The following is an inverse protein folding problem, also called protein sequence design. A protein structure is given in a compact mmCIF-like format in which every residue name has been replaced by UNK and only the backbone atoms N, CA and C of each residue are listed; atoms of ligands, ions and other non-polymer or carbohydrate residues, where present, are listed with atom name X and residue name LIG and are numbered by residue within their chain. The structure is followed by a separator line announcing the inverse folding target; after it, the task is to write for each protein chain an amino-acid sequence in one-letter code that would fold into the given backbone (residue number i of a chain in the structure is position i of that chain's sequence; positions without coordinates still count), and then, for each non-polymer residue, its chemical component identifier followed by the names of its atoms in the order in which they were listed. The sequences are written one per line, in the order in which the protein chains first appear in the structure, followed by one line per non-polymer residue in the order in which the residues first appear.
data_IF_067499414529
#
_entry.id   IF_067499414529
#
_cell.length_a   1.000
_cell.length_b   1.000
_cell.length_c   1.000
_cell.angle_alpha   90.00
_cell.angle_beta   90.00
_cell.angle_gamma   90.00
#
_symmetry.space_group_name_H-M   'P 1'
#
loop_
_entity.id
_entity.type
_entity.pdbx_description
1 polymer ?
#
# COMPACT_ATOMS: atom_id res chain seq x y z
N UNK A 1 32.20 11.09 -60.99
CA UNK A 1 31.50 12.20 -60.96
C UNK A 1 30.27 12.68 -60.52
N UNK A 2 30.00 12.65 -59.63
CA UNK A 2 28.64 13.48 -59.00
C UNK A 2 28.60 14.31 -57.62
N UNK A 3 29.09 15.60 -57.70
CA UNK A 3 28.91 16.76 -56.67
C UNK A 3 27.22 16.53 -56.45
N UNK A 4 26.47 16.18 -55.32
CA UNK A 4 25.32 16.88 -54.95
C UNK A 4 25.56 17.84 -54.28
N UNK A 5 25.02 18.80 -54.58
CA UNK A 5 25.07 20.22 -54.13
C UNK A 5 23.85 20.07 -53.01
N UNK A 6 24.17 20.46 -51.64
CA UNK A 6 23.56 20.88 -50.65
C UNK A 6 22.96 22.35 -50.95
N UNK A 7 21.91 22.81 -50.85
CA UNK A 7 21.36 24.18 -50.57
C UNK A 7 22.11 24.28 -49.65
N UNK A 8 22.48 25.47 -50.00
CA UNK A 8 22.80 26.60 -48.45
C UNK A 8 22.38 27.87 -48.20
N UNK A 9 21.15 28.08 -47.71
CA UNK A 9 20.39 29.12 -47.30
C UNK A 9 19.32 28.80 -46.35
N UNK A 10 19.38 28.07 -45.17
CA UNK A 10 18.85 28.44 -44.21
C UNK A 10 18.24 30.02 -43.62
N UNK A 11 17.46 30.54 -44.51
CA UNK A 11 16.99 31.96 -44.39
C UNK A 11 16.60 32.05 -43.25
N UNK A 12 17.06 33.14 -42.40
CA UNK A 12 17.05 33.73 -41.16
C UNK A 12 15.31 33.68 -40.70
N UNK A 13 14.58 33.86 -41.85
CA UNK A 13 13.14 33.76 -41.93
C UNK A 13 12.01 32.68 -41.62
N UNK A 14 12.68 31.39 -41.91
CA UNK A 14 12.56 30.51 -41.87
C UNK A 14 13.06 29.41 -40.05
N UNK A 15 13.84 30.72 -39.80
CA UNK A 15 14.31 30.22 -37.89
C UNK A 15 13.16 29.98 -37.23
N UNK A 16 12.30 31.11 -36.93
CA UNK A 16 11.26 30.93 -36.03
C UNK A 16 10.01 29.80 -36.07
N UNK A 17 9.66 29.72 -37.65
CA UNK A 17 8.63 28.62 -37.75
C UNK A 17 9.86 27.16 -37.53
N UNK A 18 11.00 26.64 -37.61
CA UNK A 18 11.43 25.71 -37.06
C UNK A 18 11.46 26.04 -35.79
N UNK A 19 11.80 26.70 -34.90
CA UNK A 19 12.10 27.03 -33.17
C UNK A 19 10.14 26.80 -32.99
N UNK A 20 9.44 27.28 -33.54
CA UNK A 20 8.08 27.25 -33.30
C UNK A 20 7.71 25.62 -33.61
N UNK A 21 7.98 24.88 -34.50
CA UNK A 21 7.43 23.44 -35.25
C UNK A 21 8.64 22.41 -33.65
N UNK A 22 9.97 22.63 -33.45
CA UNK A 22 10.79 22.07 -32.54
C UNK A 22 9.85 21.81 -31.32
N UNK A 23 9.07 23.04 -30.75
CA UNK A 23 8.52 23.45 -29.22
C UNK A 23 7.09 22.70 -29.82
N UNK A 24 6.54 22.62 -30.74
CA UNK A 24 4.98 21.77 -31.58
C UNK A 24 4.91 20.55 -31.37
N UNK A 25 6.68 19.85 -32.29
CA UNK A 25 6.60 18.67 -32.47
C UNK A 25 6.19 17.70 -31.10
N UNK A 26 7.10 17.70 -29.66
CA UNK A 26 6.91 17.40 -28.59
C UNK A 26 5.49 17.49 -28.01
N UNK A 27 4.60 18.58 -28.51
CA UNK A 27 3.31 18.51 -28.33
C UNK A 27 2.62 17.58 -29.16
N UNK A 28 2.76 17.43 -30.05
CA UNK A 28 1.45 16.63 -30.73
C UNK A 28 2.31 15.25 -30.47
N UNK A 29 3.12 14.74 -29.46
CA UNK A 29 2.95 13.09 -28.77
C UNK A 29 2.15 13.50 -27.64
N UNK A 30 1.37 12.89 -27.12
CA UNK A 30 0.86 12.81 -25.70
C UNK A 30 1.66 12.47 -24.66
N UNK A 31 3.02 12.80 -24.89
CA UNK A 31 3.95 12.38 -24.07
C UNK A 31 3.44 12.89 -22.55
N UNK A 32 3.19 12.20 -21.53
CA UNK A 32 2.99 12.89 -20.43
C UNK A 32 1.97 13.20 -20.09
N UNK A 33 0.93 13.38 -21.01
CA UNK A 33 -0.61 13.74 -20.41
C UNK A 33 -1.20 12.44 -19.55
N UNK A 34 -1.18 11.32 -20.26
CA UNK A 34 -1.51 10.24 -19.36
C UNK A 34 -0.77 9.43 -18.35
N UNK A 35 0.49 10.09 -18.31
CA UNK A 35 1.39 9.44 -17.18
C UNK A 35 0.49 9.34 -15.54
N UNK A 36 -0.13 10.82 -15.08
CA UNK A 36 -0.75 10.72 -14.13
C UNK A 36 -1.89 10.00 -14.00
N UNK A 37 -2.59 10.09 -14.59
CA UNK A 37 -4.01 8.67 -14.58
C UNK A 37 -3.38 7.57 -14.60
N UNK A 38 -2.47 7.32 -15.25
CA UNK A 38 -2.22 5.90 -15.77
C UNK A 38 -1.49 5.76 -14.39
N UNK A 39 -0.49 6.59 -13.42
CA UNK A 39 0.38 6.08 -12.30
C UNK A 39 -1.19 5.90 -11.27
N UNK A 40 -1.70 6.95 -11.34
CA UNK A 40 -3.04 6.75 -10.31
C UNK A 40 -3.73 5.68 -10.58
N UNK A 41 -4.09 5.53 -11.52
CA UNK A 41 -5.22 4.11 -11.92
C UNK A 41 -3.87 2.93 -11.30
N UNK A 42 -2.80 2.55 -11.53
CA UNK A 42 -2.14 1.38 -11.00
C UNK A 42 -1.98 1.47 -9.33
N UNK A 43 -2.00 2.89 -8.67
CA UNK A 43 -1.61 2.91 -7.53
C UNK A 43 -2.70 2.70 -7.31
N UNK A 44 -4.32 2.88 -7.25
CA UNK A 44 -5.74 2.29 -7.10
C UNK A 44 -5.72 0.90 -7.49
N UNK A 45 -5.07 0.76 -8.20
CA UNK A 45 -5.41 -1.42 -8.32
C UNK A 45 -4.80 -2.01 -7.15
N UNK A 46 -3.45 -1.05 -7.10
CA UNK A 46 -2.66 -1.63 -6.07
C UNK A 46 -3.35 -1.35 -5.00
N UNK A 47 -3.67 -0.36 -4.41
CA UNK A 47 -4.87 -0.30 -3.17
C UNK A 47 -5.72 -1.60 -3.24
N UNK A 48 -6.28 -1.49 -4.36
CA UNK A 48 -7.67 -2.61 -4.38
C UNK A 48 -7.54 -4.04 -3.62
N UNK A 49 -5.61 -4.54 -4.22
CA UNK A 49 -5.08 -5.62 -3.76
C UNK A 49 -4.60 -5.69 -2.04
N UNK A 50 -4.56 -4.33 -2.25
CA UNK A 50 -4.38 -4.60 -0.77
C UNK A 50 -5.53 -5.00 0.02
N UNK A 51 -6.64 -4.39 -0.12
CA UNK A 51 -8.00 -4.33 0.61
C UNK A 51 -8.12 -5.85 0.39
N UNK A 52 -8.33 -6.52 -0.60
CA UNK A 52 -8.24 -7.88 -0.74
C UNK A 52 -8.01 -8.95 0.28
N UNK A 53 -6.15 -8.73 0.42
CA UNK A 53 -5.56 -8.99 1.54
C UNK A 53 -6.22 -9.41 2.87
N UNK A 54 -6.28 -7.90 3.06
CA UNK A 54 -7.02 -7.59 4.44
C UNK A 54 -8.28 -8.04 4.55
N UNK A 55 -9.23 -8.39 3.78
CA UNK A 55 -10.58 -8.91 4.05
C UNK A 55 -10.21 -10.22 3.88
N UNK A 56 -9.43 -10.97 3.05
CA UNK A 56 -9.32 -12.88 3.42
C UNK A 56 -8.86 -12.92 5.11
N UNK A 57 -8.07 -12.19 5.47
CA UNK A 57 -7.32 -12.23 6.83
C UNK A 57 -8.50 -11.83 7.90
N UNK A 58 -9.48 -11.34 7.53
CA UNK A 58 -10.81 -10.87 8.46
C UNK A 58 -11.62 -12.07 8.20
N UNK A 59 -11.69 -12.55 6.85
CA UNK A 59 -12.63 -13.95 6.61
C UNK A 59 -12.06 -15.04 7.37
N UNK A 60 -11.15 -15.12 7.18
CA UNK A 60 -10.42 -16.83 8.35
C UNK A 60 -10.89 -16.54 9.54
N UNK A 61 -11.05 -15.62 10.35
CA UNK A 61 -11.43 -14.78 11.87
C UNK A 61 -12.07 -15.77 12.11
N UNK A 62 -13.46 -16.08 12.10
CA UNK A 62 -14.74 -16.43 12.78
C UNK A 62 -14.77 -17.88 12.73
N UNK A 63 -13.78 -18.74 11.78
CA UNK A 63 -13.18 -19.96 11.96
C UNK A 63 -11.78 -20.51 12.47
N UNK A 64 -11.18 -19.82 12.83
CA UNK A 64 -10.58 -19.53 13.89
C UNK A 64 -10.94 -19.64 15.28
N UNK A 65 -11.97 -18.22 15.61
CA UNK A 65 -12.49 -18.14 17.00
C UNK A 65 -13.18 -19.34 17.27
N UNK A 66 -13.99 -19.99 16.62
CA UNK A 66 -14.80 -21.46 16.60
C UNK A 66 -14.29 -22.88 17.00
N UNK A 67 -13.03 -22.94 15.79
CA UNK A 67 -11.88 -23.71 16.20
C UNK A 67 -11.06 -23.57 17.33
N UNK A 68 -10.91 -22.47 18.10
CA UNK A 68 -10.10 -22.32 19.35
C UNK A 68 -11.50 -22.71 20.33
N UNK A 69 -12.43 -21.94 20.14
CA UNK A 69 -13.66 -22.17 21.05
C UNK A 69 -13.78 -23.35 21.91
N UNK A 70 -13.75 -24.26 20.72
CA UNK A 70 -14.18 -25.81 20.98
C UNK A 70 -12.82 -26.65 22.01
N UNK A 71 -11.95 -25.91 21.68
CA UNK A 71 -10.92 -26.59 23.06
C UNK A 71 -10.78 -25.49 24.21
N UNK A 72 -10.55 -24.07 23.86
CA UNK A 72 -10.21 -23.34 24.88
C UNK A 72 -11.47 -22.33 25.12
N UNK A 73 -12.50 -22.43 25.48
CA UNK A 73 -14.16 -22.26 25.99
C UNK A 73 -13.41 -21.04 26.87
N UNK A 74 -13.07 -21.37 27.67
CA UNK A 74 -12.46 -20.51 28.86
C UNK A 74 -11.72 -18.79 28.74
N UNK A 75 -11.22 -18.90 28.05
CA UNK A 75 -10.26 -18.05 27.12
C UNK A 75 -11.36 -16.93 26.46
N UNK A 76 -12.61 -16.68 27.16
CA UNK A 76 -13.69 -15.48 27.09
C UNK A 76 -13.14 -14.23 26.56
N UNK A 77 -11.95 -13.73 27.62
CA UNK A 77 -11.97 -12.00 26.91
C UNK A 77 -10.53 -12.00 25.83
N UNK A 78 -9.66 -13.16 25.55
CA UNK A 78 -9.17 -13.18 24.29
C UNK A 78 -9.91 -13.38 23.14
N UNK A 79 -11.03 -14.47 23.19
CA UNK A 79 -11.80 -14.66 21.60
C UNK A 79 -12.43 -13.35 21.77
N UNK A 80 -12.89 -12.98 22.66
CA UNK A 80 -13.75 -11.43 22.85
C UNK A 80 -13.04 -10.52 21.93
N UNK A 81 -11.63 -10.16 22.70
CA UNK A 81 -10.50 -9.53 21.88
C UNK A 81 -10.46 -9.46 20.33
N UNK A 82 -10.34 -10.61 19.83
CA UNK A 82 -10.35 -11.19 18.10
C UNK A 82 -11.65 -10.76 17.91
N UNK A 83 -12.78 -11.10 18.32
CA UNK A 83 -14.00 -10.70 17.63
C UNK A 83 -13.99 -9.26 17.37
N UNK A 84 -13.65 -8.42 19.00
CA UNK A 84 -13.83 -7.14 18.31
C UNK A 84 -13.03 -6.28 17.72
N UNK A 85 -11.44 -6.88 17.64
CA UNK A 85 -10.39 -6.64 16.48
C UNK A 85 -10.90 -6.62 15.28
N UNK A 86 -11.06 -7.87 14.91
CA UNK A 86 -11.99 -7.87 13.69
C UNK A 86 -12.66 -6.93 13.31
N UNK A 87 -13.83 -6.60 13.95
CA UNK A 87 -14.82 -5.89 13.35
C UNK A 87 -14.74 -4.76 13.29
N UNK A 88 -13.52 -3.97 14.39
CA UNK A 88 -12.61 -2.89 13.95
C UNK A 88 -12.24 -2.54 12.91
N UNK A 89 -11.40 -3.87 12.60
CA UNK A 89 -10.61 -4.23 11.15
C UNK A 89 -11.53 -3.63 9.83
N UNK A 90 -12.84 -4.22 10.13
CA UNK A 90 -13.55 -4.57 8.72
C UNK A 90 -14.11 -3.41 8.36
N UNK A 91 -14.57 -2.46 9.65
CA UNK A 91 -15.91 -1.38 9.93
C UNK A 91 -15.15 0.00 9.48
N UNK A 92 -13.31 0.48 10.00
CA UNK A 92 -12.69 1.24 9.30
C UNK A 92 -11.99 1.01 7.89
N UNK A 93 -12.70 0.94 6.78
CA UNK A 93 -12.47 1.51 5.33
C UNK A 93 -11.70 2.31 5.33
N UNK A 94 -10.55 2.21 3.90
CA UNK A 94 -10.37 3.41 3.52
C UNK A 94 -10.31 3.37 2.06
N UNK A 95 -11.48 4.15 1.07
CA UNK A 95 -11.98 4.05 -0.35
C UNK A 95 -10.88 4.31 -0.95
N UNK A 96 -10.72 3.74 -2.21
CA UNK A 96 -10.09 4.57 -3.20
C UNK A 96 -9.88 5.86 -3.59
N UNK A 97 -10.67 6.74 -2.90
CA UNK A 97 -10.86 8.33 -3.64
C UNK A 97 -10.29 9.11 -2.47
N UNK A 98 -9.91 8.16 -1.17
CA UNK A 98 -9.34 8.86 0.22
C UNK A 98 -7.89 8.52 0.43
N UNK A 99 -7.24 7.93 -0.80
CA UNK A 99 -6.05 7.35 -0.61
C UNK A 99 -4.74 8.29 -0.18
N UNK A 100 -5.33 9.94 -0.21
CA UNK A 100 -4.47 11.59 -0.07
C UNK A 100 -4.53 11.72 1.68
N UNK A 101 -5.70 11.18 2.05
CA UNK A 101 -6.09 11.38 3.72
C UNK A 101 -4.73 10.82 4.75
N UNK A 102 -4.26 11.45 5.40
CA UNK A 102 -3.53 10.92 6.29
C UNK A 102 -4.25 10.62 7.90
N UNK A 103 -4.84 10.98 7.97
CA UNK A 103 -5.87 10.51 9.30
C UNK A 103 -6.77 9.25 8.93
N UNK A 104 -7.18 9.34 7.83
CA UNK A 104 -7.98 8.03 7.66
C UNK A 104 -7.00 6.53 7.10
N UNK A 105 -5.94 7.26 6.53
CA UNK A 105 -5.13 5.86 6.00
C UNK A 105 -4.21 5.86 7.57
N UNK A 106 -3.66 6.68 8.81
CA UNK A 106 -3.37 5.85 9.53
C UNK A 106 -4.43 5.27 10.66
N UNK A 107 -5.44 5.50 10.38
CA UNK A 107 -6.88 4.70 11.29
C UNK A 107 -7.46 3.70 10.26
N UNK A 108 -6.92 3.55 9.54
CA UNK A 108 -6.89 1.94 8.65
C UNK A 108 -5.30 1.14 9.12
N UNK A 109 -4.37 1.69 9.03
CA UNK A 109 -3.28 0.79 9.25
C UNK A 109 -3.74 0.58 10.91
N UNK A 110 -3.91 1.36 11.94
CA UNK A 110 -4.27 1.12 13.33
C UNK A 110 -4.63 0.24 13.77
N UNK A 111 -6.08 0.19 13.17
CA UNK A 111 -7.31 -0.81 13.20
C UNK A 111 -6.71 -2.36 12.38
N UNK A 112 -5.66 -2.26 11.39
CA UNK A 112 -5.37 -3.81 11.06
C UNK A 112 -4.15 -4.21 12.09
N UNK A 113 -3.31 -2.77 12.53
CA UNK A 113 -2.26 -3.68 13.25
C UNK A 113 -3.33 -4.09 14.93
N UNK A 114 -4.31 -3.21 15.41
CA UNK A 114 -4.92 -3.50 16.31
C UNK A 114 -5.45 -5.36 16.14
N UNK A 115 -6.12 -6.10 14.98
CA UNK A 115 -6.44 -7.02 14.61
C UNK A 115 -4.90 -7.85 14.61
N UNK A 116 -3.74 -7.47 14.22
CA UNK A 116 -2.52 -8.89 14.27
C UNK A 116 -2.00 -8.83 15.47
N UNK A 117 -2.22 -7.38 16.55
CA UNK A 117 -2.35 -7.95 17.96
C UNK A 117 -3.21 -8.91 18.90
N UNK A 118 -3.67 -8.51 18.33
CA UNK A 118 -5.24 -9.41 18.60
C UNK A 118 -4.55 -11.19 18.47
N UNK A 119 -4.76 -11.51 17.22
CA UNK A 119 -3.78 -12.47 17.00
C UNK A 119 -2.76 -13.19 17.03
N UNK A 120 -1.50 -12.25 17.67
CA UNK A 120 -0.55 -12.39 18.38
C UNK A 120 -0.88 -12.77 19.99
N UNK A 121 -2.00 -12.45 20.20
CA UNK A 121 -2.14 -12.78 22.11
C UNK A 121 -3.10 -14.09 21.94
N UNK A 122 -4.03 -14.22 21.09
CA UNK A 122 -4.70 -15.63 20.92
C UNK A 122 -3.20 -16.74 20.72
N UNK A 123 -2.60 -16.58 19.74
CA UNK A 123 -1.55 -17.40 19.52
C UNK A 123 -0.72 -17.87 20.66
N UNK A 124 -0.85 -17.03 21.67
CA UNK A 124 -0.03 -17.29 23.22
C UNK A 124 -0.35 -18.15 24.13
N UNK A 125 -2.28 -17.76 23.79
CA UNK A 125 -2.70 -18.64 24.60
C UNK A 125 -2.94 -20.08 24.11
N UNK A 126 -3.07 -20.21 22.92
CA UNK A 126 -2.72 -21.74 22.03
C UNK A 126 -1.38 -22.50 22.66
N UNK A 127 -0.45 -21.99 22.89
CA UNK A 127 0.63 -22.79 23.85
C UNK A 127 0.58 -23.20 25.45
N UNK A 128 -0.63 -22.87 25.78
CA UNK A 128 -1.36 -23.55 27.13
C UNK A 128 -2.09 -24.84 26.43
N UNK A 129 -2.32 -25.29 25.31
CA UNK A 129 -3.84 -25.99 25.05
C UNK A 129 -3.03 -27.40 23.70
N UNK A 130 -2.19 -28.12 24.28
CA UNK A 130 -1.47 -29.23 23.23
C UNK A 130 -2.54 -29.64 22.48
N UNK A 131 -3.47 -30.35 23.00
CA UNK A 131 -4.66 -30.71 21.77
C UNK A 131 -5.22 -29.85 20.66
N UNK A 132 -5.14 -28.50 20.90
CA UNK A 132 -5.56 -27.36 20.49
C UNK A 132 -4.40 -27.41 19.22
N UNK A 133 -3.23 -27.06 19.77
CA UNK A 133 -2.21 -26.82 19.01
C UNK A 133 -2.15 -28.08 18.11
N UNK A 134 -1.82 -29.45 18.24
CA UNK A 134 -1.93 -30.19 17.71
C UNK A 134 -3.23 -30.41 16.75
N UNK A 135 -4.26 -30.03 16.41
CA UNK A 135 -5.52 -30.07 15.74
C UNK A 135 -4.98 -29.52 14.43
N UNK A 136 -5.43 -30.42 13.51
CA UNK A 136 -5.29 -30.37 11.69
C UNK A 136 -6.13 -28.92 11.62
N UNK A 137 -7.10 -28.63 11.63
CA UNK A 137 -7.74 -27.90 11.14
C UNK A 137 -7.52 -26.32 11.88
N UNK A 138 -6.84 -26.40 13.26
CA UNK A 138 -5.80 -25.02 13.67
C UNK A 138 -4.82 -24.89 12.72
N UNK A 139 -4.24 -25.27 12.75
CA UNK A 139 -3.13 -25.60 11.84
C UNK A 139 -2.83 -25.65 10.22
N UNK A 140 -4.08 -26.14 9.41
CA UNK A 140 -4.60 -25.60 8.47
C UNK A 140 -4.77 -23.97 8.45
N UNK A 141 -5.57 -23.64 9.50
CA UNK A 141 -5.49 -22.03 9.69
C UNK A 141 -4.73 -21.23 9.75
N UNK A 142 -3.90 -21.61 10.27
CA UNK A 142 -2.79 -20.95 10.80
C UNK A 142 -2.10 -20.41 9.98
N UNK A 143 -1.43 -22.02 8.84
CA UNK A 143 -0.74 -21.92 7.29
C UNK A 143 -1.56 -20.78 6.82
N UNK A 144 -2.92 -20.79 6.55
CA UNK A 144 -3.84 -19.84 5.90
C UNK A 144 -3.62 -18.38 6.37
N UNK A 145 -3.59 -18.31 7.26
CA UNK A 145 -3.26 -16.85 8.51
C UNK A 145 -1.90 -16.21 7.34
N UNK A 146 -1.17 -17.19 8.21
CA UNK A 146 0.75 -16.70 7.62
C UNK A 146 0.70 -16.82 6.28
N UNK A 147 0.26 -17.61 5.14
CA UNK A 147 0.17 -17.18 3.80
C UNK A 147 -0.75 -16.19 3.30
N UNK A 148 -1.70 -15.33 3.72
CA UNK A 148 -2.08 -13.87 3.90
C UNK A 148 -1.69 -12.95 4.30
N UNK A 149 -0.90 -13.31 5.60
CA UNK A 149 -0.03 -12.01 6.20
C UNK A 149 1.28 -11.82 5.25
N UNK A 150 1.73 -12.61 4.36
CA UNK A 150 2.72 -12.78 3.57
C UNK A 150 2.35 -12.15 2.12
N UNK A 151 0.71 -12.36 1.58
CA UNK A 151 0.38 -11.82 0.71
C UNK A 151 0.47 -9.91 0.82
N UNK A 152 -0.13 -10.13 2.26
CA UNK A 152 -0.25 -8.55 2.51
C UNK A 152 0.45 -8.11 2.14
N UNK A 153 1.96 -8.67 3.00
CA UNK A 153 3.09 -7.53 3.10
C UNK A 153 3.71 -7.20 0.93
N UNK A 154 3.56 -8.61 0.84
CA UNK A 154 3.92 -8.56 -0.88
C UNK A 154 2.75 -7.43 -2.15
N UNK A 155 1.45 -7.28 -0.89
CA UNK A 155 0.46 -6.44 -2.16
C UNK A 155 0.98 -4.76 -1.21
N UNK A 156 1.22 -4.28 -0.28
CA UNK A 156 1.97 -3.67 0.51
C UNK A 156 2.97 -3.19 -0.13
N UNK A 157 4.24 -3.74 -1.05
CA UNK A 157 5.13 -3.35 -1.28
C UNK A 157 4.86 -3.25 -2.65
N UNK A 158 3.94 -3.57 -3.49
CA UNK A 158 3.66 -2.98 -5.04
C UNK A 158 3.02 -1.93 -5.02
N UNK A 159 2.14 -1.24 -3.51
CA UNK A 159 1.02 -0.40 -3.06
C UNK A 159 2.14 0.66 -3.29
N UNK A 160 3.66 0.78 -2.25
CA UNK A 160 4.57 1.44 -2.17
C UNK A 160 5.22 2.04 -3.12
N UNK A 161 5.66 1.12 -3.77
CA UNK A 161 6.11 1.29 -5.35
C UNK A 161 4.92 2.27 -6.52
N UNK A 162 3.80 1.94 -6.37
CA UNK A 162 3.02 2.12 -7.35
C UNK A 162 3.00 3.84 -6.76
N UNK A 163 2.71 3.93 -5.63
CA UNK A 163 2.16 5.27 -5.09
C UNK A 163 3.81 5.90 -5.23
N UNK A 164 5.05 5.31 -5.15
CA UNK A 164 6.01 6.34 -5.15
C UNK A 164 6.03 6.71 -7.06
N UNK A 165 5.91 5.61 -7.72
CA UNK A 165 5.69 6.25 -8.83
C UNK A 165 4.67 7.67 -9.27
N UNK A 166 3.20 7.14 -8.71
CA UNK A 166 2.55 8.38 -9.14
C UNK A 166 2.49 9.46 -8.30
N UNK A 167 3.61 9.54 -6.86
CA UNK A 167 4.11 10.79 -6.36
C UNK A 167 5.10 11.66 -7.17
N UNK A 168 6.16 10.71 -7.67
CA UNK A 168 7.05 11.49 -8.35
C UNK A 168 6.34 12.02 -9.54
N UNK A 169 5.30 11.46 -10.53
CA UNK A 169 5.08 12.50 -11.42
C UNK A 169 4.44 13.18 -11.02
N UNK A 170 3.89 13.86 -10.03
CA UNK A 170 3.37 14.95 -9.26
C UNK A 170 4.55 16.02 -9.34
N UNK A 171 5.79 15.54 -9.27
CA UNK A 171 7.02 16.23 -8.72
C UNK A 171 7.94 16.66 -9.68
N UNK A 172 8.34 15.90 -10.50
CA UNK A 172 8.70 15.94 -11.47
C UNK A 172 8.80 16.24 -12.86
N UNK A 173 9.89 17.07 -13.63
CA UNK A 173 9.33 17.25 -15.34
C UNK A 173 9.27 16.53 -16.14
N UNK A 174 9.10 16.33 -17.42
CA UNK A 174 7.77 17.51 -17.35
C UNK A 174 6.73 16.89 -17.23
N UNK A 175 6.30 15.91 -16.26
CA UNK A 175 5.03 15.91 -15.73
C UNK A 175 3.91 16.91 -14.48
N UNK A 176 4.92 17.77 -14.21
CA UNK A 176 4.81 18.57 -13.26
C UNK A 176 3.82 19.83 -13.80
N UNK A 177 4.00 19.76 -14.95
CA UNK A 177 3.16 20.71 -15.45
C UNK A 177 1.86 20.57 -16.00
N UNK A 178 1.98 19.42 -16.38
CA UNK A 178 0.40 18.52 -16.50
C UNK A 178 -0.18 18.39 -15.39
N UNK A 179 0.50 17.87 -14.25
CA UNK A 179 -0.23 18.02 -12.43
C UNK A 179 -0.96 19.68 -12.44
N UNK A 180 0.23 20.76 -12.75
CA UNK A 180 -0.22 22.25 -12.27
C UNK A 180 -1.85 22.71 -13.24
N UNK A 181 -1.43 22.43 -14.48
CA UNK A 181 -2.25 23.12 -16.00
C UNK A 181 -3.71 22.01 -15.36
N UNK A 182 -3.71 20.70 -15.78
CA UNK A 182 -4.75 20.25 -15.89
C UNK A 182 -5.24 18.95 -14.95
N UNK A 183 -4.14 18.46 -14.14
CA UNK A 183 -4.89 17.61 -13.11
C UNK A 183 -4.36 18.25 -12.03
N UNK A 184 -4.77 19.45 -11.36
CA UNK A 184 -4.42 20.62 -10.43
C UNK A 184 -5.17 19.72 -8.46
N UNK A 185 -5.64 18.95 -9.06
CA UNK A 185 -6.83 18.31 -7.98
C UNK A 185 -6.21 17.05 -7.14
N UNK A 186 -5.35 16.35 -8.04
CA UNK A 186 -4.80 15.52 -8.14
C UNK A 186 -3.46 15.53 -7.07
N UNK A 187 -3.61 15.00 -5.46
CA UNK A 187 -2.57 14.89 -4.35
C UNK A 187 -1.82 14.15 -4.36
N UNK A 188 -0.75 14.03 -3.74
CA UNK A 188 -0.08 12.45 -3.62
C UNK A 188 -0.72 11.89 -2.51
N UNK A 189 -0.74 10.44 -2.46
CA UNK A 189 -1.30 9.55 -2.16
C UNK A 189 -0.17 9.05 -0.84
N UNK A 190 -1.02 8.66 0.06
CA UNK A 190 -0.09 8.14 1.50
C UNK A 190 0.17 6.80 1.18
N UNK A 191 1.50 6.64 1.82
CA UNK A 191 2.22 5.49 1.85
C UNK A 191 2.57 4.30 3.40
N UNK A 192 2.73 3.03 3.46
CA UNK A 192 3.22 2.23 3.84
C UNK A 192 4.29 2.90 4.77
N UNK A 193 4.26 3.28 6.07
CA UNK A 193 5.72 3.71 6.76
C UNK A 193 5.96 3.05 7.75
N UNK A 194 7.21 3.22 8.29
CA UNK A 194 7.37 2.75 10.08
C UNK A 194 7.26 3.95 10.81
N UNK A 195 6.47 3.57 11.84
CA UNK A 195 6.22 5.05 12.70
C UNK A 195 7.32 5.41 12.96
N UNK A 196 7.44 6.56 13.39
CA UNK A 196 8.43 7.11 13.38
C UNK A 196 9.11 6.49 15.25
N UNK A 197 7.91 6.41 16.15
CA UNK A 197 8.43 6.30 17.33
C UNK A 197 8.67 4.41 17.81
N UNK A 198 8.70 3.97 16.66
CA UNK A 198 9.31 2.44 15.94
C UNK A 198 10.72 2.38 15.69
N UNK A 199 11.51 3.70 15.23
CA UNK A 199 12.58 3.78 14.71
C UNK A 199 14.17 3.97 15.89
N UNK A 200 13.69 4.46 16.66
CA UNK A 200 14.36 4.24 18.00
C UNK A 200 13.82 2.81 18.84
N UNK A 201 15.72 2.48 18.60
CA UNK A 201 15.69 1.00 19.13
C UNK A 201 15.58 1.10 20.73
N UNK A 202 15.32 -0.57 21.03
CA UNK A 202 14.97 -0.24 22.69
C UNK A 202 16.41 -0.13 23.16
N UNK A 203 16.48 0.61 24.60
CA UNK A 203 17.87 1.05 24.93
C UNK A 203 17.35 -0.33 25.80
N UNK A 204 18.48 -1.85 26.00
CA UNK A 204 18.51 -2.82 26.92
C UNK A 204 19.88 -2.49 27.42
N UNK A 205 19.36 -2.11 28.76
CA UNK A 205 19.90 -1.64 30.03
C UNK A 205 19.92 -3.33 30.84
N UNK A 206 21.14 -3.89 31.06
CA UNK A 206 21.01 -5.24 32.06
C UNK A 206 21.62 -4.34 33.45
N UNK A 207 21.55 -3.00 34.04
CA UNK A 207 22.25 -2.81 34.81
C UNK A 207 21.02 -3.21 36.63
N UNK A 208 21.08 -4.59 36.39
CA UNK A 208 20.28 -5.19 37.37
C UNK A 208 21.58 -4.65 38.75
N UNK A 209 20.52 -3.57 39.26
CA UNK A 209 21.72 -2.84 40.52
C UNK A 209 21.64 -4.11 41.49
N UNK A 210 22.91 -4.18 42.12
CA UNK A 210 22.87 -4.90 43.65
C UNK A 210 22.18 -4.39 44.68
#
# INVERSE_FOLDING_TARGET
MFAQSFPSTLSLRTLPAFLLLAIVLPLLAGCGFNTIPTAEEQAKAAWSEVLNQYQRRADLIPNLVETVKGYASHEKEVLESVVEARAKATQVTLPLDALDDPAKFKAFQDSQSGLTSALSRLLAVVENYPDLKANQNFLALQAQLEGTENRIAVARRYYIEAVRVYNTTLRTFPSILWAKLWFTDNQPFQNFTVAEDKLEAPKVDFNTGG
#
